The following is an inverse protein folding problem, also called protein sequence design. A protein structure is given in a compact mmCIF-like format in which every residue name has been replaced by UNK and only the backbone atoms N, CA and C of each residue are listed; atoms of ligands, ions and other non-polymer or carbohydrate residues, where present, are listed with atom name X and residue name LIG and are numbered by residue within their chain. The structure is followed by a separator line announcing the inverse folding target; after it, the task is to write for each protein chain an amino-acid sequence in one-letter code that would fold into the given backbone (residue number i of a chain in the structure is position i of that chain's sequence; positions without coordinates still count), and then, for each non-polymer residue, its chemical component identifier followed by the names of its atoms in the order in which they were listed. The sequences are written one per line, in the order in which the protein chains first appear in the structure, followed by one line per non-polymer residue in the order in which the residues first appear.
data_IF_284400743891
#
_entry.id   IF_284400743891
#
_cell.length_a   1.000
_cell.length_b   1.000
_cell.length_c   1.000
_cell.angle_alpha   90.00
_cell.angle_beta   90.00
_cell.angle_gamma   90.00
#
_symmetry.space_group_name_H-M   'P 1'
#
loop_
_entity.id
_entity.type
_entity.pdbx_description
1 polymer ?
#
# COMPACT_ATOMS: atom_id res chain seq x y z
N UNK A 1 14.89 25.96 57.73
CA UNK A 1 13.78 25.30 57.46
C UNK A 1 13.97 24.86 56.37
N UNK A 2 14.76 23.52 55.86
CA UNK A 2 14.82 23.03 54.91
C UNK A 2 14.02 21.90 54.71
N UNK A 3 13.46 21.64 53.78
CA UNK A 3 12.40 20.65 53.33
C UNK A 3 13.66 18.97 52.71
N UNK A 4 13.51 18.57 53.34
CA UNK A 4 14.15 17.24 52.87
C UNK A 4 13.40 16.88 51.13
N UNK A 5 14.70 16.88 50.64
CA UNK A 5 14.86 15.97 49.06
C UNK A 5 14.42 15.08 49.07
N UNK A 6 13.35 14.06 49.34
CA UNK A 6 13.55 12.95 49.19
C UNK A 6 13.41 12.86 47.46
N UNK A 7 14.63 11.73 47.34
CA UNK A 7 14.53 10.63 46.01
C UNK A 7 13.62 9.89 46.16
N UNK A 8 12.95 9.77 45.46
CA UNK A 8 11.48 8.62 44.59
C UNK A 8 12.70 7.20 44.62
N UNK A 9 12.15 6.15 45.68
CA UNK A 9 12.71 4.80 45.62
C UNK A 9 13.29 4.31 44.83
N UNK A 10 14.16 3.52 44.03
CA UNK A 10 14.39 2.77 42.85
C UNK A 10 13.14 1.92 42.88
N UNK A 11 12.96 1.45 41.69
CA UNK A 11 12.12 0.67 41.44
C UNK A 11 12.65 -0.65 41.30
N UNK A 12 12.76 -1.81 42.23
CA UNK A 12 13.35 -3.25 42.56
C UNK A 12 13.67 -3.32 41.37
N UNK A 13 14.43 -4.54 41.07
CA UNK A 13 14.96 -5.42 40.18
C UNK A 13 13.94 -6.08 39.14
N UNK A 14 13.31 -6.72 39.98
CA UNK A 14 11.81 -7.22 39.20
C UNK A 14 11.59 -6.45 38.52
N UNK A 15 10.93 -5.08 38.85
CA UNK A 15 10.27 -4.17 37.97
C UNK A 15 11.21 -3.57 36.70
N UNK A 16 12.38 -3.09 36.97
CA UNK A 16 13.58 -3.32 35.49
C UNK A 16 13.13 -4.31 34.27
N UNK A 17 13.28 -5.51 35.36
CA UNK A 17 13.16 -6.81 34.50
C UNK A 17 11.87 -7.22 33.78
N UNK A 18 10.86 -6.13 34.14
CA UNK A 18 9.55 -6.41 32.95
C UNK A 18 9.18 -5.34 32.28
N UNK A 19 9.77 -3.84 32.74
CA UNK A 19 9.94 -3.00 32.28
C UNK A 19 10.50 -2.67 30.86
N UNK A 20 11.62 -3.02 30.82
CA UNK A 20 12.93 -2.97 29.99
C UNK A 20 12.30 -3.66 28.60
N UNK A 21 11.57 -5.11 29.07
CA UNK A 21 10.91 -5.70 27.61
C UNK A 21 9.78 -5.76 27.03
N UNK A 22 9.15 -5.10 27.72
CA UNK A 22 7.78 -4.52 27.19
C UNK A 22 7.93 -3.35 26.49
N UNK A 23 9.18 -2.28 26.87
CA UNK A 23 9.63 -1.12 26.10
C UNK A 23 10.21 -1.91 24.94
N UNK A 24 11.31 -2.23 25.02
CA UNK A 24 11.91 -3.51 23.82
C UNK A 24 10.61 -4.28 22.93
N UNK A 25 9.95 -4.27 23.75
CA UNK A 25 8.55 -5.12 22.37
C UNK A 25 8.08 -4.14 21.97
N UNK A 26 7.41 -2.72 22.34
CA UNK A 26 7.05 -1.76 22.06
C UNK A 26 7.42 -1.17 21.11
N UNK A 27 8.77 -0.84 20.87
CA UNK A 27 9.99 -0.06 20.29
C UNK A 27 10.24 -1.37 18.88
N UNK A 28 10.36 -2.73 19.20
CA UNK A 28 10.64 -3.64 18.18
C UNK A 28 9.07 -3.52 16.99
N UNK A 29 8.03 -3.51 17.72
CA UNK A 29 6.79 -4.00 17.27
C UNK A 29 6.53 -2.54 16.15
N UNK A 30 6.94 -1.20 16.85
CA UNK A 30 6.82 -0.07 16.24
C UNK A 30 7.53 -0.18 14.92
N UNK A 31 9.30 -0.86 15.14
CA UNK A 31 10.14 -0.61 14.11
C UNK A 31 9.77 -1.56 12.97
N UNK A 32 9.19 -3.07 13.52
CA UNK A 32 8.81 -3.67 12.21
C UNK A 32 7.41 -2.88 11.54
N UNK A 33 6.67 -2.87 12.18
CA UNK A 33 5.69 -2.09 11.76
C UNK A 33 6.01 -0.62 10.50
N UNK A 34 6.46 0.04 10.91
CA UNK A 34 7.61 0.83 10.14
C UNK A 34 8.22 0.28 9.04
N UNK A 35 9.05 -0.51 9.12
CA UNK A 35 9.60 -1.13 7.73
C UNK A 35 8.99 -2.21 6.88
N UNK A 36 7.84 -2.31 7.27
CA UNK A 36 6.86 -3.35 6.68
C UNK A 36 5.87 -1.99 5.74
N UNK A 37 5.53 -1.09 6.44
CA UNK A 37 4.73 0.22 6.23
C UNK A 37 5.42 1.02 4.45
N UNK A 38 7.23 0.89 4.83
CA UNK A 38 7.81 1.51 3.71
C UNK A 38 7.79 0.46 2.89
N UNK A 39 8.37 -0.71 3.26
CA UNK A 39 8.02 -1.98 2.05
C UNK A 39 7.15 -2.15 1.20
N UNK A 40 5.47 -1.72 2.06
CA UNK A 40 4.28 -1.92 1.29
C UNK A 40 4.23 -0.58 0.10
N UNK A 41 4.89 1.03 0.79
CA UNK A 41 4.53 1.92 -0.06
C UNK A 41 5.35 1.79 -1.53
N UNK A 42 6.73 1.25 -1.18
CA UNK A 42 7.63 1.02 -2.24
C UNK A 42 7.41 0.09 -3.53
N UNK A 43 6.69 -0.72 -2.99
CA UNK A 43 5.76 -2.13 -3.84
C UNK A 43 4.82 -1.32 -4.98
N UNK A 44 4.00 -0.49 -3.94
CA UNK A 44 2.87 0.70 -4.64
C UNK A 44 3.27 1.36 -5.59
N UNK A 45 4.66 1.59 -6.08
CA UNK A 45 5.22 2.47 -6.96
C UNK A 45 4.82 4.27 -7.13
N UNK A 46 5.22 4.70 -8.19
CA UNK A 46 4.74 6.56 -7.71
C UNK A 46 2.76 6.45 -8.96
N UNK A 47 2.55 7.39 -8.54
CA UNK A 47 1.08 7.41 -8.93
C UNK A 47 1.70 8.42 -10.43
N UNK A 48 1.04 8.00 -11.80
CA UNK A 48 1.05 8.75 -13.02
C UNK A 48 0.30 9.20 -13.35
N UNK A 49 -1.16 8.45 -13.04
CA UNK A 49 -2.91 8.93 -13.01
C UNK A 49 -3.53 8.80 -12.33
N UNK A 50 -4.84 9.33 -11.85
CA UNK A 50 -5.44 9.25 -11.09
C UNK A 50 -7.15 9.33 -11.20
N UNK A 51 -8.05 8.70 -11.43
CA UNK A 51 -9.48 9.26 -11.88
C UNK A 51 -10.10 9.24 -10.55
N UNK A 52 -9.78 10.46 -10.69
CA UNK A 52 -9.71 11.44 -9.34
C UNK A 52 -9.30 13.00 -8.97
N UNK A 53 -8.63 13.10 -9.97
CA UNK A 53 -7.25 14.21 -9.78
C UNK A 53 -7.98 15.60 -10.92
N UNK A 54 -8.57 16.67 -10.56
CA UNK A 54 -9.04 17.53 -12.03
C UNK A 54 -7.76 18.05 -12.57
N UNK A 55 -8.49 17.87 -14.28
CA UNK A 55 -6.86 17.67 -15.30
C UNK A 55 -5.86 16.76 -15.23
N UNK A 56 -5.70 15.57 -14.77
CA UNK A 56 -4.88 14.42 -14.86
C UNK A 56 -5.68 13.06 -14.32
N UNK A 57 -6.81 12.83 -15.24
CA UNK A 57 -7.59 11.66 -15.18
C UNK A 57 -7.01 10.64 -16.14
N UNK A 58 -7.15 9.27 -15.60
CA UNK A 58 -6.28 8.22 -16.53
C UNK A 58 -6.80 8.13 -17.69
N UNK A 59 -5.95 8.11 -18.83
CA UNK A 59 -6.97 7.79 -19.96
C UNK A 59 -7.56 6.36 -20.77
N UNK A 60 -8.42 6.77 -21.37
CA UNK A 60 -9.44 5.98 -21.75
C UNK A 60 -8.22 4.66 -22.60
N UNK A 61 -7.90 3.86 -22.17
CA UNK A 61 -7.11 2.57 -23.26
C UNK A 61 -8.42 1.95 -23.62
N UNK A 62 -7.72 1.82 -25.06
CA UNK A 62 -8.86 1.25 -26.27
C UNK A 62 -7.71 -0.20 -26.69
N UNK A 63 -8.30 -1.05 -26.90
CA UNK A 63 -7.66 -2.41 -27.53
C UNK A 63 -9.25 -2.53 -29.03
N UNK A 64 -8.57 -2.01 -30.24
CA UNK A 64 -9.29 -2.48 -31.29
C UNK A 64 -9.12 -4.41 -31.69
N UNK A 65 -8.21 -4.43 -31.13
CA UNK A 65 -7.96 -6.38 -31.86
C UNK A 65 -9.09 -6.92 -30.53
N UNK A 66 -9.14 -7.06 -29.72
CA UNK A 66 -9.77 -7.39 -28.53
C UNK A 66 -11.40 -7.00 -28.46
N UNK A 67 -11.83 -5.39 -28.95
CA UNK A 67 -13.16 -4.89 -28.74
C UNK A 67 -13.43 -4.30 -27.32
N UNK A 68 -12.15 -3.85 -26.54
CA UNK A 68 -12.25 -3.63 -25.36
C UNK A 68 -11.96 -2.21 -25.56
N UNK A 69 -12.48 -1.50 -24.37
CA UNK A 69 -12.31 -0.28 -23.52
C UNK A 69 -12.28 -0.15 -22.32
N UNK A 70 -11.74 1.05 -21.47
CA UNK A 70 -11.99 0.40 -20.43
C UNK A 70 -10.96 1.87 -19.29
N UNK A 71 -11.41 2.90 -18.35
CA UNK A 71 -10.54 3.27 -17.47
C UNK A 71 -9.73 2.65 -16.28
N UNK A 72 -8.67 2.33 -16.08
CA UNK A 72 -8.29 1.69 -15.22
C UNK A 72 -8.29 3.48 -13.76
N UNK A 73 -8.84 3.00 -12.37
CA UNK A 73 -9.00 4.07 -11.28
C UNK A 73 -7.51 4.94 -11.22
N UNK A 74 -6.74 4.34 -11.52
CA UNK A 74 -4.80 4.62 -11.20
C UNK A 74 -4.35 3.79 -12.01
N UNK A 75 -3.03 4.51 -12.61
CA UNK A 75 -1.84 3.98 -13.19
C UNK A 75 -0.70 4.51 -12.51
N UNK A 76 0.04 3.51 -12.46
CA UNK A 76 1.89 3.59 -11.42
C UNK A 76 2.46 3.15 -12.28
N UNK A 77 3.77 3.71 -11.79
CA UNK A 77 5.05 3.24 -11.80
C UNK A 77 5.66 2.32 -10.65
N UNK A 78 6.10 0.77 -11.18
CA UNK A 78 6.46 0.63 -10.26
C UNK A 78 7.87 -0.45 -11.04
N UNK A 79 9.05 -0.36 -10.42
CA UNK A 79 10.36 -0.72 -11.27
C UNK A 79 10.98 -0.96 -13.03
N UNK A 80 10.06 0.47 -13.49
CA UNK A 80 10.09 0.97 -14.53
C UNK A 80 8.90 0.37 -15.39
N UNK A 81 8.35 -0.40 -15.16
CA UNK A 81 7.13 -0.89 -15.37
C UNK A 81 5.46 0.14 -15.04
N UNK A 82 4.63 0.21 -16.25
CA UNK A 82 3.47 0.44 -15.58
C UNK A 82 2.49 -0.32 -15.07
N UNK A 83 1.77 -0.43 -14.26
CA UNK A 83 0.76 -1.00 -13.53
C UNK A 83 -0.79 -0.32 -13.39
N UNK A 84 -1.93 -1.18 -13.49
CA UNK A 84 -3.02 -0.73 -13.60
C UNK A 84 -3.62 -0.85 -11.93
N UNK A 85 -3.98 0.16 -11.87
CA UNK A 85 -5.02 0.10 -10.00
C UNK A 85 -6.83 0.18 -10.32
N UNK A 86 -6.94 -0.98 -10.01
CA UNK A 86 -8.41 -0.55 -9.29
C UNK A 86 -8.98 -0.40 -8.05
N UNK A 87 -9.30 0.72 -7.19
CA UNK A 87 -9.55 1.03 -6.16
C UNK A 87 -10.51 0.62 -5.88
N UNK A 88 -10.72 -0.07 -4.46
CA UNK A 88 -11.99 -0.50 -3.86
C UNK A 88 -12.22 0.29 -2.74
N UNK A 89 -13.14 0.84 -2.32
CA UNK A 89 -13.58 1.80 -1.34
C UNK A 89 -13.85 0.54 0.26
N UNK A 90 -14.34 -0.40 -0.48
CA UNK A 90 -15.29 -1.16 0.37
C UNK A 90 -13.69 -2.43 1.00
N UNK A 91 -13.82 -2.71 2.20
CA UNK A 91 -13.05 -3.92 2.66
C UNK A 91 -12.77 -5.03 2.33
N UNK A 92 -11.77 -5.62 1.32
CA UNK A 92 -12.02 -7.00 0.92
C UNK A 92 -12.32 -7.93 1.81
N UNK A 93 -13.54 -8.58 0.89
CA UNK A 93 -14.00 -9.85 1.69
C UNK A 93 -12.99 -10.52 1.91
N UNK A 94 -13.23 -11.41 2.84
CA UNK A 94 -12.47 -12.25 3.82
C UNK A 94 -12.03 -13.63 2.59
N UNK A 95 -12.60 -13.82 1.81
CA UNK A 95 -12.67 -14.64 0.49
C UNK A 95 -11.69 -14.23 -1.20
N UNK A 96 -11.37 -13.11 -0.47
CA UNK A 96 -10.16 -12.24 -1.72
C UNK A 96 -11.38 -11.02 -2.09
N UNK A 97 -10.89 -10.81 -2.90
CA UNK A 97 -11.49 -9.85 -3.86
C UNK A 97 -12.82 -11.05 -5.18
N UNK A 98 -13.90 -10.07 -5.41
CA UNK A 98 -14.23 -11.14 -6.51
C UNK A 98 -14.18 -10.72 -7.80
N UNK A 99 -14.42 -12.07 -8.46
CA UNK A 99 -13.68 -12.08 -10.02
C UNK A 99 -14.07 -11.22 -10.50
N UNK A 100 -15.45 -10.49 -10.93
CA UNK A 100 -15.75 -9.04 -11.26
C UNK A 100 -14.02 -8.43 -11.68
N UNK A 101 -14.30 -7.81 -10.44
CA UNK A 101 -12.76 -7.01 -10.00
C UNK A 101 -11.22 -7.75 -10.72
N UNK A 102 -11.29 -9.21 -10.63
CA UNK A 102 -9.63 -9.98 -10.67
C UNK A 102 -9.94 -9.77 -12.31
N UNK A 103 -11.15 -9.55 -12.96
CA UNK A 103 -11.42 -9.90 -14.18
C UNK A 103 -11.11 -8.49 -15.21
N UNK A 104 -11.67 -7.53 -14.29
CA UNK A 104 -11.43 -6.25 -14.53
C UNK A 104 -9.93 -5.82 -14.69
N UNK A 105 -9.25 -5.99 -13.94
CA UNK A 105 -7.78 -5.49 -13.82
C UNK A 105 -7.29 -6.58 -14.66
N UNK A 106 -7.46 -7.89 -15.18
CA UNK A 106 -6.69 -8.03 -16.31
C UNK A 106 -6.91 -7.62 -17.81
N UNK A 107 -8.32 -6.77 -17.86
CA UNK A 107 -8.56 -6.50 -18.92
C UNK A 107 -7.48 -4.81 -18.98
N UNK A 108 -7.47 -4.68 -17.67
CA UNK A 108 -5.98 -3.53 -18.03
C UNK A 108 -5.35 -2.93 -18.05
N UNK A 109 -4.62 -4.57 -17.63
CA UNK A 109 -3.14 -4.96 -17.88
C UNK A 109 -3.32 -5.55 -19.32
N UNK A 110 -4.25 -6.03 -20.17
CA UNK A 110 -4.14 -6.34 -21.61
C UNK A 110 -4.41 -5.07 -22.19
N UNK A 111 -5.07 -4.08 -21.66
CA UNK A 111 -5.13 -2.44 -22.66
C UNK A 111 -4.23 -1.36 -22.26
N UNK A 112 -3.13 -2.24 -20.85
CA UNK A 112 -2.25 -1.58 -20.62
C UNK A 112 -0.88 -1.63 -22.19
N UNK A 113 -0.89 -2.86 -21.75
CA UNK A 113 0.12 -3.57 -22.71
C UNK A 113 -0.09 -3.73 -24.38
N UNK A 114 -1.52 -3.55 -24.69
CA UNK A 114 -1.68 -2.85 -25.85
C UNK A 114 -1.33 -1.32 -26.59
N UNK A 115 -1.48 -0.76 -25.28
CA UNK A 115 -1.17 0.67 -25.79
C UNK A 115 0.46 0.98 -25.22
N UNK A 116 1.00 1.01 -24.34
CA UNK A 116 2.31 0.93 -24.49
C UNK A 116 3.76 -0.14 -25.02
N UNK A 117 3.22 -1.15 -25.20
CA UNK A 117 3.73 -1.90 -26.21
C UNK A 117 4.71 -3.13 -24.72
N UNK A 118 4.12 -2.76 -23.70
CA UNK A 118 5.30 -3.67 -22.53
C UNK A 118 4.35 -4.19 -21.60
N UNK A 119 4.19 -5.25 -21.29
CA UNK A 119 3.60 -6.11 -20.47
C UNK A 119 3.35 -5.90 -18.92
N UNK A 120 2.64 -5.20 -18.33
CA UNK A 120 2.44 -5.38 -16.90
C UNK A 120 3.01 -6.36 -16.04
N UNK A 121 3.87 -6.33 -14.99
CA UNK A 121 3.97 -7.27 -14.56
C UNK A 121 3.24 -8.11 -13.58
N UNK A 122 2.11 -6.92 -12.74
CA UNK A 122 0.96 -7.44 -12.41
C UNK A 122 -0.11 -6.03 -11.98
N UNK A 123 -1.23 -6.34 -11.95
CA UNK A 123 -2.28 -5.47 -11.75
C UNK A 123 -2.22 -5.25 -9.47
N UNK A 124 -2.47 -4.20 -9.36
CA UNK A 124 -3.01 -3.24 -7.98
C UNK A 124 -4.84 -3.79 -7.76
N UNK A 125 -5.34 -3.94 -6.73
CA UNK A 125 -6.65 -4.19 -6.08
C UNK A 125 -6.69 -4.24 -4.04
#
# INVERSE_FOLDING_TARGET
MGLPLSLPAFPGAGFVLVVVPLVALVILTWALFRLRAAGRARRRGRILASDGTPGAGTPLLVSERYGLRGRPDEIRQSGGALVPVEIKSRSLPPRGPFLSHQVQLWAYCLLLEEVTGDPPPFGLL
#
